data_IF_094679277646
#
_entry.id   IF_094679277646
#
_cell.length_a   1.000
_cell.length_b   1.000
_cell.length_c   1.000
_cell.angle_alpha   90.00
_cell.angle_beta   90.00
_cell.angle_gamma   90.00
#
_symmetry.space_group_name_H-M   'P 1'
#
loop_
_entity.id
_entity.type
_entity.pdbx_description
1 polymer ?
#
# COMPACT_ATOMS: atom_id res chain seq x y z
N UNK A 1 -38.83 -15.70 6.54
CA UNK A 1 -39.35 -16.13 5.45
C UNK A 1 -38.67 -16.52 4.51
N UNK A 2 -37.98 -18.10 4.42
CA UNK A 2 -37.21 -18.64 3.76
C UNK A 2 -38.17 -18.89 2.70
N UNK A 3 -37.54 -19.31 0.80
CA UNK A 3 -37.88 -19.91 0.43
C UNK A 3 -36.88 -21.13 -0.16
N UNK A 4 -37.37 -22.42 0.03
CA UNK A 4 -36.17 -23.27 -0.21
C UNK A 4 -36.85 -24.09 -1.72
N UNK A 5 -36.02 -24.09 -3.17
CA UNK A 5 -36.63 -24.41 -4.09
C UNK A 5 -35.80 -25.11 -5.60
N UNK A 6 -34.94 -24.98 -5.10
CA UNK A 6 -33.51 -25.67 -6.58
C UNK A 6 -33.31 -27.12 -6.41
N UNK A 7 -33.46 -28.01 -4.95
CA UNK A 7 -32.83 -29.36 -5.18
C UNK A 7 -34.20 -30.26 -5.32
N UNK A 8 -35.66 -29.56 -5.61
CA UNK A 8 -36.54 -30.45 -6.29
C UNK A 8 -36.42 -31.09 -7.51
N UNK A 9 -35.67 -29.73 -8.54
CA UNK A 9 -35.96 -30.00 -10.01
C UNK A 9 -35.23 -31.20 -10.39
N UNK A 10 -33.67 -31.74 -9.97
CA UNK A 10 -33.13 -32.33 -10.65
C UNK A 10 -33.29 -33.92 -10.32
N UNK A 11 -33.73 -34.26 -9.01
CA UNK A 11 -34.63 -35.48 -8.81
C UNK A 11 -35.28 -36.30 -9.43
N UNK A 12 -36.48 -34.91 -9.89
CA UNK A 12 -37.31 -35.67 -11.46
C UNK A 12 -36.82 -35.36 -12.89
N UNK A 13 -35.60 -35.45 -13.10
CA UNK A 13 -35.25 -35.55 -14.41
C UNK A 13 -34.36 -37.02 -14.66
N UNK A 14 -34.08 -37.62 -13.67
CA UNK A 14 -33.49 -38.90 -13.85
C UNK A 14 -34.28 -40.23 -13.83
N UNK A 15 -34.75 -39.74 -12.64
CA UNK A 15 -36.46 -41.02 -13.13
C UNK A 15 -37.09 -40.81 -14.03
N UNK A 16 -37.33 -40.16 -15.36
CA UNK A 16 -38.10 -40.01 -16.39
C UNK A 16 -37.73 -40.58 -17.20
N UNK A 17 -36.29 -41.09 -17.14
CA UNK A 17 -35.31 -41.82 -18.58
C UNK A 17 -35.46 -43.30 -18.70
N UNK A 18 -35.70 -43.81 -17.30
CA UNK A 18 -35.56 -45.02 -16.59
C UNK A 18 -37.31 -46.19 -17.19
N UNK A 19 -38.14 -45.31 -17.48
CA UNK A 19 -39.39 -45.77 -16.98
C UNK A 19 -40.36 -46.44 -18.64
N UNK A 20 -39.98 -45.81 -20.04
CA UNK A 20 -40.08 -46.04 -21.07
C UNK A 20 -39.34 -47.44 -22.00
N UNK A 21 -39.76 -48.59 -22.03
CA UNK A 21 -39.57 -49.49 -22.77
C UNK A 21 -39.44 -51.17 -22.55
N UNK A 22 -40.68 -51.30 -21.95
CA UNK A 22 -40.82 -52.45 -21.42
C UNK A 22 -42.35 -53.27 -21.75
N UNK A 23 -42.67 -53.95 -23.14
CA UNK A 23 -43.64 -54.34 -23.42
C UNK A 23 -43.30 -55.45 -25.01
N UNK A 24 -43.45 -56.63 -24.98
CA UNK A 24 -44.31 -57.97 -25.73
C UNK A 24 -42.91 -58.66 -25.93
N UNK A 25 -42.83 -59.81 -25.66
CA UNK A 25 -42.73 -61.31 -25.87
C UNK A 25 -43.38 -61.89 -27.14
N UNK A 26 -42.76 -61.83 -28.01
CA UNK A 26 -43.28 -62.66 -29.63
C UNK A 26 -42.56 -63.37 -29.78
N UNK A 27 -42.60 -64.86 -29.27
CA UNK A 27 -42.07 -66.40 -29.95
C UNK A 27 -41.72 -66.85 -31.21
N UNK A 28 -40.82 -66.51 -31.62
CA UNK A 28 -40.39 -66.70 -33.05
C UNK A 28 -38.94 -67.82 -33.08
N UNK A 29 -39.41 -69.05 -33.05
CA UNK A 29 -38.16 -70.03 -33.07
C UNK A 29 -37.17 -69.49 -34.27
N UNK A 30 -36.19 -69.05 -33.87
CA UNK A 30 -34.96 -69.17 -35.00
C UNK A 30 -33.73 -69.50 -34.24
N UNK A 31 -33.21 -71.35 -34.62
CA UNK A 31 -32.30 -71.57 -34.39
C UNK A 31 -30.99 -71.05 -34.73
N UNK A 32 -30.75 -69.50 -33.22
CA UNK A 32 -29.29 -68.88 -33.88
C UNK A 32 -28.19 -69.43 -33.20
N UNK A 33 -27.32 -70.32 -34.13
CA UNK A 33 -26.16 -70.30 -33.79
C UNK A 33 -25.31 -69.97 -32.41
N UNK A 34 -25.25 -70.75 -31.09
CA UNK A 34 -24.71 -70.03 -30.39
C UNK A 34 -22.82 -69.69 -30.95
N UNK A 35 -22.86 -68.61 -31.18
CA UNK A 35 -21.40 -68.05 -31.61
C UNK A 35 -20.22 -68.33 -30.53
N UNK A 36 -19.50 -69.42 -30.92
CA UNK A 36 -18.35 -69.41 -29.87
C UNK A 36 -17.67 -68.26 -29.46
N UNK A 37 -17.79 -67.84 -27.86
CA UNK A 37 -17.55 -66.59 -27.51
C UNK A 37 -15.67 -67.19 -27.39
N UNK A 38 -15.00 -66.72 -28.05
CA UNK A 38 -13.85 -67.05 -28.70
C UNK A 38 -12.98 -66.21 -27.13
N UNK A 39 -12.61 -67.19 -25.97
CA UNK A 39 -11.78 -66.76 -24.74
C UNK A 39 -10.72 -66.06 -25.47
N UNK A 40 -10.61 -64.77 -24.46
CA UNK A 40 -8.99 -63.91 -25.05
C UNK A 40 -7.84 -64.84 -24.66
N UNK A 41 -7.09 -64.80 -26.02
CA UNK A 41 -5.74 -65.07 -25.92
C UNK A 41 -4.88 -64.60 -24.45
N UNK A 42 -4.17 -65.33 -23.70
CA UNK A 42 -3.24 -65.11 -22.74
C UNK A 42 -1.78 -63.88 -23.63
N UNK A 43 -1.95 -64.46 -24.55
CA UNK A 43 -1.18 -63.01 -25.13
C UNK A 43 -1.50 -62.02 -25.80
N UNK A 44 -3.16 -61.98 -25.93
CA UNK A 44 -4.08 -60.56 -26.08
C UNK A 44 -4.26 -60.07 -25.32
N UNK A 45 -4.10 -60.21 -23.56
CA UNK A 45 -4.14 -59.77 -22.22
C UNK A 45 -2.93 -58.75 -21.74
N UNK A 46 -1.90 -59.43 -22.39
CA UNK A 46 -0.46 -59.41 -21.80
C UNK A 46 -0.16 -57.99 -23.22
N UNK A 47 -0.58 -58.17 -24.58
CA UNK A 47 -0.50 -56.92 -25.05
C UNK A 47 -1.29 -55.47 -24.54
N UNK A 48 -2.47 -55.98 -24.26
CA UNK A 48 -3.19 -54.55 -24.00
C UNK A 48 -2.71 -54.19 -22.60
N UNK A 49 -2.58 -54.73 -21.86
CA UNK A 49 -1.84 -54.43 -20.28
C UNK A 49 -0.07 -53.27 -20.61
N UNK A 50 0.73 -54.05 -21.33
CA UNK A 50 1.20 -53.25 -22.63
C UNK A 50 1.35 -52.08 -22.84
N UNK A 51 0.26 -52.07 -23.80
CA UNK A 51 -0.02 -50.95 -24.52
C UNK A 51 -0.94 -49.49 -23.69
N UNK A 52 -1.55 -50.61 -22.84
CA UNK A 52 -2.30 -49.49 -21.76
C UNK A 52 -1.61 -48.60 -20.99
N UNK A 53 -0.09 -49.09 -19.98
CA UNK A 53 1.18 -48.83 -19.29
C UNK A 53 1.79 -47.50 -20.00
N UNK A 54 1.94 -48.08 -21.44
CA UNK A 54 2.36 -47.01 -22.35
C UNK A 54 1.54 -45.71 -22.42
N UNK A 55 0.22 -45.83 -22.68
CA UNK A 55 -0.86 -44.80 -23.12
C UNK A 55 -0.67 -43.71 -21.69
N UNK A 56 -0.73 -44.48 -20.33
CA UNK A 56 -0.43 -43.87 -19.14
C UNK A 56 0.57 -43.45 -18.96
N UNK A 57 1.84 -43.39 -19.17
CA UNK A 57 3.27 -42.89 -19.10
C UNK A 57 3.16 -41.90 -19.68
N UNK A 58 2.48 -41.86 -20.99
CA UNK A 58 2.54 -40.68 -22.15
C UNK A 58 1.37 -39.49 -21.41
N UNK A 59 0.53 -40.23 -20.96
CA UNK A 59 -0.65 -39.26 -20.39
C UNK A 59 0.07 -38.92 -19.03
N UNK A 60 0.54 -39.24 -18.28
CA UNK A 60 1.34 -38.55 -17.21
C UNK A 60 1.96 -37.56 -17.60
N UNK A 61 2.98 -37.77 -18.31
CA UNK A 61 4.32 -36.68 -18.40
C UNK A 61 3.28 -35.32 -18.68
N UNK A 62 2.46 -35.47 -19.98
CA UNK A 62 1.88 -34.46 -19.90
C UNK A 62 0.48 -34.13 -18.87
N UNK A 63 0.08 -34.09 -18.04
CA UNK A 63 -0.40 -33.76 -17.26
C UNK A 63 0.41 -32.97 -15.97
N UNK A 64 1.38 -33.96 -15.74
CA UNK A 64 2.51 -33.43 -15.05
C UNK A 64 3.04 -32.02 -15.49
N UNK A 65 3.18 -31.33 -16.99
CA UNK A 65 3.24 -30.49 -17.55
C UNK A 65 2.34 -29.75 -17.21
N UNK A 66 1.17 -29.60 -17.35
CA UNK A 66 0.06 -29.07 -17.82
C UNK A 66 -0.44 -28.25 -15.83
N UNK A 67 -0.12 -29.12 -15.21
CA UNK A 67 0.19 -29.12 -13.45
C UNK A 67 1.08 -28.01 -13.17
N UNK A 68 2.50 -28.57 -13.76
CA UNK A 68 3.61 -27.04 -13.65
C UNK A 68 3.37 -25.82 -14.28
N UNK A 69 2.71 -25.78 -15.30
CA UNK A 69 1.98 -24.29 -16.12
C UNK A 69 0.76 -23.73 -15.61
N UNK A 70 0.07 -24.45 -14.98
CA UNK A 70 -0.77 -24.22 -13.91
C UNK A 70 -0.52 -23.43 -12.70
N UNK A 71 0.56 -24.19 -11.92
CA UNK A 71 0.98 -23.59 -10.81
C UNK A 71 1.17 -22.32 -10.80
N UNK A 72 2.50 -22.47 -11.95
CA UNK A 72 3.40 -21.15 -12.66
C UNK A 72 2.18 -19.90 -12.71
N UNK A 73 1.57 -20.39 -13.80
CA UNK A 73 0.26 -19.25 -13.88
C UNK A 73 -0.56 -18.37 -12.68
N UNK A 74 -0.87 -19.46 -11.50
CA UNK A 74 -1.76 -19.21 -10.77
C UNK A 74 -0.69 -18.75 -9.73
N UNK A 75 0.64 -18.48 -9.58
CA UNK A 75 1.44 -17.58 -8.27
C UNK A 75 1.74 -16.70 -9.21
N UNK A 76 1.78 -15.88 -10.59
CA UNK A 76 2.04 -15.42 -11.09
C UNK A 76 1.04 -14.48 -11.00
N UNK A 77 -0.42 -15.34 -10.92
CA UNK A 77 -1.52 -14.04 -10.54
C UNK A 77 -1.80 -13.91 -9.18
N UNK A 78 -1.25 -15.03 -8.43
CA UNK A 78 -1.32 -14.53 -6.85
C UNK A 78 -0.73 -13.30 -6.78
N UNK A 79 0.32 -13.13 -7.09
CA UNK A 79 1.50 -11.86 -7.00
C UNK A 79 0.97 -10.47 -7.77
N UNK A 80 0.43 -10.43 -8.57
CA UNK A 80 -0.33 -9.96 -9.47
C UNK A 80 -1.74 -8.78 -9.05
N UNK A 81 -2.37 -9.56 -8.21
CA UNK A 81 -3.25 -9.20 -7.85
C UNK A 81 -2.94 -8.23 -6.35
N UNK A 82 -1.80 -9.28 -5.84
CA UNK A 82 -0.90 -8.67 -4.63
C UNK A 82 -0.48 -7.25 -4.37
N UNK A 83 0.07 -7.22 -5.47
CA UNK A 83 0.98 -6.25 -5.93
C UNK A 83 0.24 -5.04 -6.49
N UNK A 84 -0.95 -5.48 -7.39
CA UNK A 84 -1.86 -4.17 -7.90
C UNK A 84 -3.00 -3.52 -6.65
N UNK A 85 -3.10 -4.32 -5.49
CA UNK A 85 -3.79 -3.72 -4.50
C UNK A 85 -2.91 -2.82 -3.52
N UNK A 86 -1.74 -3.32 -3.03
CA UNK A 86 -0.36 -3.22 -2.47
C UNK A 86 0.31 -1.37 -3.05
N UNK A 87 0.22 -1.47 -4.37
CA UNK A 87 0.89 -0.10 -4.74
C UNK A 87 -0.19 1.00 -5.74
N UNK A 88 -1.69 0.63 -5.52
CA UNK A 88 -3.01 1.23 -5.24
C UNK A 88 -3.30 2.46 -4.32
N UNK A 89 -2.34 1.38 -2.90
CA UNK A 89 -2.39 2.16 -1.72
C UNK A 89 -1.08 2.91 -1.41
N UNK A 90 -0.15 2.36 -1.66
CA UNK A 90 1.24 3.32 -1.71
C UNK A 90 0.44 4.99 -2.78
N UNK A 91 0.19 4.66 -4.84
CA UNK A 91 -0.37 5.30 -5.13
C UNK A 91 -1.56 6.28 -4.29
N UNK A 92 -2.54 5.84 -3.73
CA UNK A 92 -3.68 6.82 -3.21
C UNK A 92 -2.91 7.65 -2.02
N UNK A 93 -2.02 7.07 -0.75
CA UNK A 93 -1.33 7.56 0.10
C UNK A 93 -0.99 8.74 -0.17
N UNK A 94 0.43 8.79 -1.18
CA UNK A 94 1.49 9.91 -2.16
C UNK A 94 0.23 10.77 -2.68
N UNK A 95 -0.88 10.29 -3.59
CA UNK A 95 -1.36 11.70 -3.87
C UNK A 95 -2.03 12.56 -2.82
N UNK A 96 -2.81 11.75 -1.49
CA UNK A 96 -2.96 11.90 -0.36
C UNK A 96 -2.02 12.89 0.31
N UNK A 97 -0.76 12.85 0.03
CA UNK A 97 0.23 13.92 0.91
C UNK A 97 -0.33 15.53 0.99
N UNK A 98 -0.16 15.54 1.80
CA UNK A 98 -0.62 17.33 2.67
C UNK A 98 -1.74 17.40 2.91
N UNK A 99 -2.71 16.21 2.56
CA UNK A 99 -4.56 16.55 2.54
C UNK A 99 -4.26 16.70 4.64
N UNK A 100 -5.01 18.04 4.42
CA UNK A 100 -5.48 18.31 6.27
C UNK A 100 -4.17 18.63 7.01
N UNK A 101 -3.14 18.69 6.27
CA UNK A 101 -1.98 19.09 7.17
C UNK A 101 -2.22 20.47 7.30
N UNK A 102 -1.70 20.83 8.76
CA UNK A 102 -1.60 22.47 9.01
C UNK A 102 -0.53 22.99 8.28
N UNK A 103 -0.73 24.14 7.92
CA UNK A 103 0.29 24.95 7.08
C UNK A 103 1.08 26.12 8.13
N UNK A 104 0.31 26.23 9.23
CA UNK A 104 0.47 27.61 10.14
C UNK A 104 0.66 26.36 11.63
N UNK A 105 1.91 26.64 12.36
CA UNK A 105 1.02 26.10 13.75
C UNK A 105 1.38 27.15 14.68
N UNK A 106 1.51 28.32 14.48
CA UNK A 106 1.40 29.25 15.44
C UNK A 106 0.78 29.86 16.43
N UNK A 107 0.45 29.46 17.60
CA UNK A 107 -0.31 29.33 18.61
C UNK A 107 0.26 28.21 19.76
N UNK A 108 0.67 27.31 18.84
CA UNK A 108 1.22 25.98 19.55
C UNK A 108 2.46 26.86 20.29
N UNK A 109 2.13 26.72 21.69
CA UNK A 109 3.39 26.80 22.24
C UNK A 109 4.55 25.98 22.37
N UNK A 110 6.08 26.69 21.32
CA UNK A 110 6.79 25.74 21.10
C UNK A 110 8.64 26.31 21.41
N UNK A 111 7.84 26.94 22.54
CA UNK A 111 9.38 27.38 23.29
C UNK A 111 8.97 27.04 24.77
N UNK A 112 10.14 26.06 25.67
CA UNK A 112 10.08 25.57 26.65
C UNK A 112 9.04 24.09 26.71
N UNK A 113 9.89 23.71 26.64
CA UNK A 113 9.41 21.74 26.87
C UNK A 113 9.35 21.61 28.42
N UNK A 114 7.88 20.96 28.86
CA UNK A 114 8.13 20.16 30.27
C UNK A 114 6.54 19.74 30.39
N UNK A 115 5.62 20.54 29.65
CA UNK A 115 4.08 20.24 29.80
C UNK A 115 3.83 19.33 28.77
N UNK A 116 2.84 18.04 29.12
CA UNK A 116 2.37 17.06 27.81
C UNK A 116 1.36 17.81 27.28
N UNK A 117 1.50 18.14 25.61
CA UNK A 117 0.34 18.76 24.99
C UNK A 117 0.78 19.72 24.01
N UNK A 118 1.85 20.32 24.38
CA UNK A 118 1.89 21.70 23.72
C UNK A 118 2.91 21.23 22.41
N UNK A 119 4.18 20.56 22.43
CA UNK A 119 5.06 19.96 21.35
C UNK A 119 4.16 18.55 20.55
N UNK A 120 3.94 18.77 19.05
CA UNK A 120 3.86 17.53 18.38
C UNK A 120 5.22 16.32 18.47
N UNK A 121 4.93 15.43 18.46
CA UNK A 121 5.86 14.26 18.75
C UNK A 121 5.37 13.42 17.82
N UNK A 122 6.38 12.92 16.68
CA UNK A 122 6.27 11.87 15.94
C UNK A 122 6.39 10.63 15.64
N UNK A 123 7.40 10.02 15.10
CA UNK A 123 7.89 8.55 15.37
C UNK A 123 9.17 8.70 16.37
N UNK A 124 9.12 7.50 17.57
CA UNK A 124 9.90 7.87 18.36
C UNK A 124 11.53 6.91 17.67
N UNK A 125 12.22 7.14 18.11
CA UNK A 125 13.61 6.35 17.81
C UNK A 125 13.40 4.74 17.77
N UNK A 126 13.45 4.30 16.57
CA UNK A 126 13.85 2.69 15.97
C UNK A 126 14.99 2.46 16.01
N UNK A 127 15.89 1.92 17.04
CA UNK A 127 17.19 1.33 16.63
C UNK A 127 17.74 0.55 15.69
N UNK A 128 18.46 1.04 14.82
CA UNK A 128 18.85 -0.29 13.20
C UNK A 128 19.84 -1.07 13.42
N UNK A 129 19.54 -2.01 13.05
CA UNK A 129 20.28 -3.27 12.90
C UNK A 129 20.91 -3.76 11.50
N UNK A 130 21.60 -4.37 11.06
CA UNK A 130 21.78 -4.60 9.58
C UNK A 130 20.54 -5.18 8.64
N UNK A 131 20.39 -4.69 7.38
CA UNK A 131 19.00 -5.06 7.28
C UNK A 131 17.58 -4.23 7.51
N UNK A 132 18.08 -3.44 8.08
CA UNK A 132 16.61 -2.89 9.35
C UNK A 132 17.00 -0.93 8.21
N UNK A 133 15.60 -0.69 7.91
CA UNK A 133 15.36 0.38 7.73
C UNK A 133 15.97 1.52 8.47
N UNK A 134 16.46 2.93 8.13
CA UNK A 134 17.21 3.84 8.63
C UNK A 134 15.47 4.51 9.89
N UNK A 135 16.26 4.98 10.59
CA UNK A 135 15.80 5.74 12.09
C UNK A 135 14.38 6.39 11.68
N UNK A 136 13.12 6.18 11.58
CA UNK A 136 11.84 6.59 11.52
C UNK A 136 11.93 8.27 12.72
N UNK A 137 12.79 8.82 13.33
CA UNK A 137 12.80 9.82 14.13
C UNK A 137 13.66 10.53 13.06
N UNK A 138 14.54 10.23 12.35
CA UNK A 138 15.54 11.42 11.52
C UNK A 138 14.57 12.12 10.17
N UNK A 139 13.20 11.56 10.21
CA UNK A 139 12.36 12.17 9.36
C UNK A 139 11.37 12.78 10.03
N UNK A 140 11.38 13.24 11.31
CA UNK A 140 10.32 13.65 12.07
C UNK A 140 10.88 15.38 11.86
N UNK A 141 9.47 16.10 11.63
CA UNK A 141 9.34 17.55 12.04
C UNK A 141 9.03 17.97 13.39
N UNK A 142 8.30 17.33 14.24
CA UNK A 142 7.90 17.06 15.32
C UNK A 142 9.19 17.31 16.64
N UNK A 143 9.40 16.98 17.79
CA UNK A 143 10.37 16.88 18.83
C UNK A 143 10.23 15.45 19.23
N UNK A 144 11.16 15.31 19.22
CA UNK A 144 13.14 15.70 18.31
C UNK A 144 12.79 15.89 16.72
N UNK A 145 12.69 17.48 16.38
CA UNK A 145 12.93 17.43 14.93
C UNK A 145 14.57 16.59 14.16
N UNK A 146 13.98 16.16 13.07
CA UNK A 146 15.07 15.79 12.00
C UNK A 146 15.68 17.12 12.38
N UNK A 147 17.73 16.68 12.09
CA UNK A 147 18.33 17.80 11.95
C UNK A 147 18.38 18.74 10.20
N UNK A 148 17.18 17.98 9.31
CA UNK A 148 16.88 18.88 8.15
C UNK A 148 15.74 19.12 8.02
N UNK A 149 15.53 20.19 7.28
CA UNK A 149 16.52 21.44 6.93
C UNK A 149 17.06 21.78 7.62
N UNK A 150 18.34 22.36 8.21
CA UNK A 150 18.60 23.16 8.66
C UNK A 150 18.05 24.61 8.95
N UNK A 151 18.69 25.15 9.60
CA UNK A 151 18.53 24.84 11.52
C UNK A 151 17.45 24.05 12.24
N UNK A 152 17.66 22.73 12.39
CA UNK A 152 16.53 22.28 14.03
C UNK A 152 16.28 23.28 14.73
N UNK A 153 14.91 22.81 15.52
CA UNK A 153 14.89 24.15 16.10
C UNK A 153 14.17 25.21 16.13
N UNK A 154 13.91 25.28 15.13
CA UNK A 154 12.66 26.80 14.29
C UNK A 154 11.69 25.65 13.91
N UNK A 155 9.82 26.42 14.68
CA UNK A 155 9.04 26.05 14.37
C UNK A 155 8.74 25.72 12.84
N UNK A 156 8.55 24.16 12.87
CA UNK A 156 8.21 23.83 11.24
C UNK A 156 6.72 23.24 11.19
N UNK A 157 6.29 24.04 10.33
CA UNK A 157 4.93 23.05 9.50
C UNK A 157 5.60 21.81 9.02
N UNK A 158 4.54 20.84 9.36
CA UNK A 158 5.00 19.57 8.74
C UNK A 158 5.22 19.50 7.44
N UNK A 159 6.56 18.91 6.60
CA UNK A 159 5.99 18.08 5.41
C UNK A 159 5.45 17.37 5.13
N UNK A 160 4.77 17.69 3.87
CA UNK A 160 3.95 16.54 3.49
C UNK A 160 4.67 15.44 2.90
N UNK A 161 5.75 15.25 2.26
CA UNK A 161 6.48 14.42 1.98
C UNK A 161 8.08 14.85 2.90
N UNK A 162 8.65 13.84 2.88
CA UNK A 162 10.25 13.27 3.16
C UNK A 162 10.65 12.46 2.89
N UNK A 163 11.68 12.08 2.58
CA UNK A 163 12.66 10.85 2.36
C UNK A 163 14.12 10.70 2.50
N UNK A 164 14.65 9.36 2.64
CA UNK A 164 15.77 9.25 2.38
C UNK A 164 16.79 8.74 1.43
N UNK A 165 16.92 9.87 0.55
CA UNK A 165 17.89 8.86 -0.91
C UNK A 165 18.90 7.73 -0.41
N UNK A 166 18.77 6.84 -1.06
CA UNK A 166 19.78 5.83 -0.45
C UNK A 166 20.49 5.63 0.87
N UNK A 167 18.94 5.72 1.55
CA UNK A 167 19.20 5.32 2.85
C UNK A 167 18.41 3.97 3.54
N UNK A 168 17.81 3.25 2.64
CA UNK A 168 17.59 2.02 2.98
C UNK A 168 18.54 0.65 2.94
N UNK A 169 18.13 -0.48 2.79
CA UNK A 169 18.46 -1.96 1.87
C UNK A 169 19.12 -1.65 1.10
N UNK A 170 20.35 -2.46 0.54
CA UNK A 170 21.26 -2.67 -0.89
C UNK A 170 20.86 -4.11 -0.91
N UNK A 171 20.09 -4.52 -1.31
CA UNK A 171 20.18 -6.31 -2.16
C UNK A 171 20.94 -6.23 -3.26
N UNK A 172 21.31 -5.19 -4.15
CA UNK A 172 22.38 -5.48 -5.44
C UNK A 172 23.50 -6.53 -5.28
N UNK A 173 23.73 -6.99 -6.21
CA UNK A 173 24.83 -8.22 -6.25
C UNK A 173 26.09 -7.60 -6.29
N UNK A 174 25.82 -6.06 -7.21
CA UNK A 174 27.13 -5.67 -7.22
C UNK A 174 27.05 -4.27 -6.64
N UNK A 175 27.60 -4.14 -4.99
CA UNK A 175 27.29 -2.83 -4.10
C UNK A 175 27.56 -1.47 -4.93
N UNK A 176 26.82 -0.15 -5.11
CA UNK A 176 27.51 0.74 -5.65
C UNK A 176 27.70 1.74 -4.48
N UNK A 177 28.83 2.68 -3.97
CA UNK A 177 28.96 3.10 -2.78
C UNK A 177 28.01 4.44 -2.80
N UNK A 178 27.43 4.63 -1.76
CA UNK A 178 26.10 5.68 -1.95
C UNK A 178 24.90 5.08 -2.61
N UNK A 179 24.49 4.34 -2.82
CA UNK A 179 23.07 3.46 -3.46
C UNK A 179 23.00 2.61 -2.88
N UNK A 180 20.90 2.97 -2.79
CA UNK A 180 20.24 1.04 -1.60
C UNK A 180 19.05 2.05 -2.06
N UNK A 181 17.90 1.28 -1.50
CA UNK A 181 16.34 1.80 -1.52
C UNK A 181 16.53 2.89 -1.29
N UNK A 182 15.48 3.67 -1.37
CA UNK A 182 14.97 4.81 -0.94
C UNK A 182 14.18 4.35 0.47
N UNK A 183 13.78 5.56 1.16
CA UNK A 183 12.72 5.67 2.45
C UNK A 183 11.83 6.93 2.28
N UNK A 184 10.48 6.36 2.12
CA UNK A 184 9.31 7.52 1.53
C UNK A 184 8.25 7.61 3.29
N UNK A 185 8.70 8.97 3.58
CA UNK A 185 7.59 9.40 4.90
C UNK A 185 6.30 10.63 3.85
N UNK A 186 5.13 9.55 4.19
CA UNK A 186 4.10 10.73 3.78
C UNK A 186 2.94 10.64 5.15
N UNK A 187 3.11 12.02 5.22
CA UNK A 187 2.49 13.12 6.37
C UNK A 187 0.73 13.45 5.44
N UNK A 188 -0.25 12.73 6.40
CA UNK A 188 -1.65 13.12 5.99
C UNK A 188 -2.57 12.69 6.80
N UNK A 189 -4.05 13.45 6.86
CA UNK A 189 -4.98 12.70 7.67
C UNK A 189 -4.98 11.36 7.67
N UNK A 190 -5.57 11.30 6.43
CA UNK A 190 -6.03 9.75 5.79
C UNK A 190 -4.98 8.91 5.53
N UNK A 191 -3.88 8.96 5.77
CA UNK A 191 -2.80 7.93 5.38
C UNK A 191 -2.80 7.00 6.10
N UNK A 192 -3.73 7.02 7.33
CA UNK A 192 -3.79 5.66 8.56
C UNK A 192 -4.95 4.94 8.11
N UNK A 193 -4.89 3.67 8.70
CA UNK A 193 -6.21 2.78 8.20
C UNK A 193 -7.60 2.62 9.05
N UNK A 194 -7.53 3.71 9.71
CA UNK A 194 -9.11 4.06 10.51
C UNK A 194 -9.73 4.57 9.31
N UNK A 195 -11.22 4.72 10.40
CA UNK A 195 -12.37 5.13 9.36
C UNK A 195 -12.52 6.74 9.93
N UNK A 196 -11.93 6.73 10.97
CA UNK A 196 -12.15 8.09 11.10
C UNK A 196 -11.27 9.25 10.78
N UNK A 197 -10.41 8.94 10.09
CA UNK A 197 -8.84 9.78 9.42
C UNK A 197 -9.96 10.06 7.99
N UNK A 198 -10.63 9.23 7.62
CA UNK A 198 -11.39 9.97 6.50
C UNK A 198 -12.52 10.44 6.31
N UNK A 199 -12.62 11.31 7.37
CA UNK A 199 -13.68 12.19 7.40
C UNK A 199 -13.92 13.16 8.08
N UNK A 200 -14.28 14.28 7.39
CA UNK A 200 -13.99 15.21 8.09
C UNK A 200 -15.75 16.67 7.94
N UNK A 201 -15.80 17.90 9.10
CA UNK A 201 -17.16 18.19 8.97
C UNK A 201 -16.37 19.97 9.13
N UNK A 202 -17.34 20.65 9.38
CA UNK A 202 -17.17 22.20 9.53
C UNK A 202 -17.84 22.43 10.39
N UNK A 203 -16.52 23.37 11.33
CA UNK A 203 -17.12 23.73 13.02
C UNK A 203 -17.38 25.76 12.56
N UNK A 204 -18.74 25.82 13.20
CA UNK A 204 -18.92 27.24 13.35
C UNK A 204 -19.14 27.68 14.38
N UNK A 205 -19.11 28.92 14.89
CA UNK A 205 -18.93 29.57 16.51
C UNK A 205 -20.37 28.91 17.11
N UNK A 206 -20.11 28.43 18.46
CA UNK A 206 -20.68 27.99 19.53
C UNK A 206 -20.59 26.76 19.49
N UNK A 207 -19.93 25.76 18.89
CA UNK A 207 -19.62 24.62 18.64
C UNK A 207 -19.94 24.17 17.69
N UNK A 208 -21.05 24.65 16.71
CA UNK A 208 -22.04 23.75 15.74
C UNK A 208 -21.30 23.36 14.78
N UNK A 209 -21.78 22.00 14.53
CA UNK A 209 -21.26 21.25 12.94
C UNK A 209 -21.91 21.19 12.04
N UNK A 210 -21.58 20.92 11.05
CA UNK A 210 -22.33 20.46 10.22
C UNK A 210 -22.66 18.69 9.98
N UNK A 211 -23.95 18.71 10.07
CA UNK A 211 -24.15 17.30 9.75
C UNK A 211 -24.52 17.05 8.52
N UNK A 212 -23.82 15.27 7.72
CA UNK A 212 -23.86 15.22 6.71
C UNK A 212 -24.88 14.03 6.80
N UNK A 213 -25.48 13.94 5.71
CA UNK A 213 -26.52 12.95 5.32
C UNK A 213 -26.11 11.92 4.05
N UNK A 214 -26.27 10.71 4.10
CA UNK A 214 -26.06 9.97 5.53
C UNK A 214 -25.69 9.73 6.73
N UNK A 215 -25.97 9.79 8.22
CA UNK A 215 -25.27 9.79 9.38
C UNK A 215 -23.73 9.74 9.45
N UNK A 216 -23.60 8.38 8.47
CA UNK A 216 -22.27 7.62 8.38
C UNK A 216 -21.23 8.55 8.20
N UNK A 217 -21.52 9.66 7.20
CA UNK A 217 -20.46 10.74 6.59
C UNK A 217 -20.13 11.43 7.58
N UNK A 218 -20.53 11.41 8.77
CA UNK A 218 -20.23 12.24 9.70
C UNK A 218 -19.10 11.64 10.59
N UNK A 219 -17.75 12.77 11.00
CA UNK A 219 -16.88 11.94 11.66
C UNK A 219 -17.40 11.08 12.99
N UNK A 220 -16.77 10.20 12.94
CA UNK A 220 -17.45 9.05 13.86
C UNK A 220 -15.98 8.01 14.06
N UNK A 221 -16.32 6.90 14.64
CA UNK A 221 -15.17 5.79 15.27
C UNK A 221 -14.93 4.50 14.11
N UNK A 222 -16.20 4.51 13.55
CA UNK A 222 -16.56 3.66 12.16
C UNK A 222 -17.77 3.88 11.72
N UNK A 223 -17.83 2.67 10.60
CA UNK A 223 -19.20 3.13 9.62
C UNK A 223 -20.45 2.72 10.50
N UNK A 224 -20.75 2.28 11.85
CA UNK A 224 -21.74 2.44 12.41
C UNK A 224 -23.30 3.06 12.23
N UNK A 225 -22.72 4.29 11.28
CA UNK A 225 -23.55 5.07 11.55
C UNK A 225 -24.04 6.26 12.56
N UNK A 226 -23.30 5.64 13.72
CA UNK A 226 -23.65 6.40 15.08
C UNK A 226 -22.72 7.45 15.30
N UNK A 227 -23.42 8.51 15.70
CA UNK A 227 -22.02 9.53 15.84
C UNK A 227 -21.37 9.66 17.30
N UNK A 228 -20.03 8.61 16.92
CA UNK A 228 -19.14 8.66 18.46
C UNK A 228 -18.41 9.98 18.84
N UNK A 229 -18.99 10.62 20.01
CA UNK A 229 -18.48 11.66 20.35
C UNK A 229 -16.44 11.69 20.96
N UNK A 230 -16.28 10.77 20.94
CA UNK A 230 -15.05 10.76 21.75
C UNK A 230 -13.99 10.64 20.77
N UNK A 231 -14.32 10.23 19.40
CA UNK A 231 -13.26 10.65 18.55
C UNK A 231 -12.11 12.00 18.50
N UNK A 232 -10.55 11.20 18.41
CA UNK A 232 -9.87 12.15 18.64
C UNK A 232 -10.18 13.25 17.03
N UNK A 233 -10.06 14.84 16.93
CA UNK A 233 -10.42 15.81 16.15
C UNK A 233 -9.37 16.91 16.12
N UNK A 234 -8.90 17.18 15.24
CA UNK A 234 -7.67 18.77 14.86
C UNK A 234 -8.75 19.85 14.27
N UNK A 235 -8.80 21.31 14.48
CA UNK A 235 -8.94 21.97 13.80
C UNK A 235 -8.59 23.02 12.96
N UNK A 236 -9.10 23.22 11.66
CA UNK A 236 -7.69 24.18 10.94
C UNK A 236 -9.07 25.60 10.57
N UNK A 237 -8.07 26.23 11.04
CA UNK A 237 -8.77 27.67 10.19
C UNK A 237 -8.11 27.73 9.10
N UNK A 238 -9.04 27.66 7.69
CA UNK A 238 -8.28 27.77 6.55
C UNK A 238 -7.81 29.01 6.27
N UNK A 239 -7.91 30.19 6.73
CA UNK A 239 -7.99 31.38 6.93
C UNK A 239 -7.47 31.67 5.28
N UNK A 240 -6.88 32.86 4.79
CA UNK A 240 -7.24 33.79 3.31
C UNK A 240 -6.12 34.65 2.80
N UNK A 241 -5.20 34.84 3.83
CA UNK A 241 -3.65 35.39 3.75
C UNK A 241 -2.43 34.10 3.86
N UNK A 242 -1.61 34.17 3.20
CA UNK A 242 -0.59 33.30 2.98
C UNK A 242 -0.19 33.36 4.54
N UNK A 243 -0.24 33.98 5.40
CA UNK A 243 0.81 33.53 6.85
C UNK A 243 -0.50 33.35 7.30
N UNK A 244 -2.17 33.26 7.73
CA UNK A 244 -2.99 32.41 8.43
C UNK A 244 -2.98 31.39 7.68
N UNK A 245 -3.13 30.82 6.68
CA UNK A 245 -3.46 29.60 5.83
C UNK A 245 -3.44 28.38 6.31
N UNK A 246 -4.47 27.59 6.61
CA UNK A 246 -4.34 26.22 7.42
C UNK A 246 -3.73 26.42 8.97
N UNK A 247 -4.47 27.48 9.29
CA UNK A 247 -3.78 27.59 10.80
C UNK A 247 -4.07 26.92 11.60
N UNK A 248 -3.87 25.49 12.71
CA UNK A 248 -3.85 24.92 13.02
C UNK A 248 -3.99 25.58 14.87
N UNK A 249 -5.59 25.05 14.96
CA UNK A 249 -6.04 25.87 16.50
C UNK A 249 -5.69 25.11 17.51
N UNK A 250 -5.45 26.01 18.34
CA UNK A 250 -5.24 25.16 19.82
C UNK A 250 -5.75 25.37 20.83
N UNK A 251 -6.12 25.32 22.37
CA UNK A 251 -6.84 26.00 23.25
C UNK A 251 -6.05 26.73 23.78
N UNK A 252 -6.37 27.64 24.95
CA UNK A 252 -5.51 27.80 26.12
C UNK A 252 -4.75 27.35 26.57
N UNK A 253 -4.74 25.73 27.07
CA UNK A 253 -3.70 25.04 27.10
C UNK A 253 -2.67 24.65 26.47
N UNK A 254 -2.65 25.23 25.35
CA UNK A 254 -1.90 24.39 24.03
C UNK A 254 -1.71 23.27 23.27
N UNK A 255 -2.90 22.79 23.71
CA UNK A 255 -3.37 21.03 23.23
C UNK A 255 -3.95 21.55 21.49
N UNK A 256 -3.87 21.16 21.01
CA UNK A 256 -3.85 21.10 19.91
C UNK A 256 -5.07 19.94 18.85
N UNK A 257 -5.84 19.02 19.97
CA UNK A 257 -6.80 18.42 20.23
C UNK A 257 -7.81 18.23 20.36
N UNK A 258 -9.27 17.70 20.38
CA UNK A 258 -10.27 17.88 21.22
C UNK A 258 -11.24 16.13 20.86
N UNK A 259 -11.62 15.73 21.72
CA UNK A 259 -12.59 14.89 21.44
C UNK A 259 -13.77 15.31 20.50
N UNK A 260 -14.64 15.00 19.88
CA UNK A 260 -15.38 15.66 18.61
C UNK A 260 -16.61 16.83 19.43
N UNK A 261 -16.91 16.08 21.05
CA UNK A 261 -17.63 16.29 21.79
C UNK A 261 -17.31 17.86 22.85
N UNK A 262 -16.26 18.30 22.72
CA UNK A 262 -15.76 19.38 23.20
C UNK A 262 -14.54 19.87 22.40
N UNK A 263 -14.96 20.53 21.01
CA UNK A 263 -14.67 21.50 20.32
C UNK A 263 -14.64 23.18 21.03
N UNK A 264 -15.77 23.36 21.78
CA UNK A 264 -16.10 24.61 22.10
C UNK A 264 -14.36 25.50 22.19
N UNK A 265 -13.49 24.81 22.51
CA UNK A 265 -12.42 26.02 22.94
C UNK A 265 -11.41 26.03 21.83
N UNK A 266 -11.66 25.47 20.94
CA UNK A 266 -10.77 25.55 18.83
C UNK A 266 -12.05 26.57 18.10
N UNK A 267 -13.47 26.40 18.33
CA UNK A 267 -13.83 26.82 17.20
C UNK A 267 -14.29 28.57 17.02
N UNK A 268 -14.41 29.05 16.05
CA UNK A 268 -14.58 30.85 15.64
C UNK A 268 -15.29 31.48 16.80
N UNK A 269 -14.53 32.58 17.12
CA UNK A 269 -15.14 33.94 18.39
C UNK A 269 -16.40 33.37 17.93
N UNK A 270 -16.70 33.58 19.52
CA UNK A 270 -18.87 33.80 19.48
C UNK A 270 -18.89 35.11 18.14
N UNK A 271 -20.17 34.93 17.55
CA UNK A 271 -20.68 35.92 16.29
C UNK A 271 -19.97 35.88 14.93
N UNK A 272 -19.06 35.06 15.02
CA UNK A 272 -17.81 35.12 13.88
C UNK A 272 -18.93 33.88 13.02
N UNK A 273 -18.63 34.52 11.56
CA UNK A 273 -19.04 33.90 10.70
C UNK A 273 -18.28 33.11 9.99
N UNK A 274 -16.90 32.55 10.27
CA UNK A 274 -15.75 31.63 10.12
C UNK A 274 -16.66 30.72 9.87
N UNK A 275 -15.49 29.81 8.96
CA UNK A 275 -15.95 28.29 9.16
C UNK A 275 -14.77 27.71 9.04
N UNK A 276 -14.56 26.83 10.18
CA UNK A 276 -13.80 25.92 10.71
C UNK A 276 -13.50 24.85 9.63
N UNK A 277 -12.57 24.00 9.85
CA UNK A 277 -12.39 22.61 9.02
C UNK A 277 -12.12 21.73 10.33
N UNK A 278 -13.10 20.56 10.45
CA UNK A 278 -12.49 19.59 11.56
C UNK A 278 -12.63 18.39 10.91
N UNK A 279 -10.69 17.72 11.31
CA UNK A 279 -10.62 16.56 10.45
C UNK A 279 -10.81 15.28 11.73
N UNK A 280 -11.23 14.26 11.71
CA UNK A 280 -11.30 12.89 12.43
C UNK A 280 -9.59 12.97 12.00
N UNK A 281 -8.85 12.41 13.31
CA UNK A 281 -7.71 11.66 13.11
C UNK A 281 -7.78 10.32 13.80
N UNK A 282 -7.74 10.04 14.95
CA UNK A 282 -7.93 8.60 15.55
C UNK A 282 -9.14 8.66 16.46
N UNK A 283 -9.84 7.10 16.14
CA UNK A 283 -10.92 6.56 16.57
C UNK A 283 -10.69 7.08 18.53
N UNK A 284 -10.20 7.20 19.09
CA UNK A 284 -9.80 7.72 20.37
C UNK A 284 -8.59 7.62 21.34
N UNK A 285 -7.10 7.20 20.53
CA UNK A 285 -6.15 7.67 21.12
C UNK A 285 -6.11 8.84 21.31
N UNK A 286 -5.45 9.42 22.16
CA UNK A 286 -5.10 11.04 22.38
C UNK A 286 -3.43 11.41 21.60
N UNK A 287 -3.93 12.67 20.81
CA UNK A 287 -2.81 12.85 19.57
C UNK A 287 -1.73 13.05 19.78
N UNK A 288 -0.30 12.24 19.61
CA UNK A 288 1.22 12.77 19.17
C UNK A 288 0.96 13.65 18.45
N UNK A 289 0.27 14.06 17.28
CA UNK A 289 0.54 15.02 16.36
C UNK A 289 -0.68 14.82 15.67
N UNK A 290 -0.79 16.01 15.16
CA UNK A 290 -1.55 16.90 14.23
C UNK A 290 -2.54 16.33 13.07
N UNK A 291 -1.39 15.23 12.61
CA UNK A 291 -1.69 14.36 11.82
C UNK A 291 -1.28 12.69 11.58
N UNK A 292 -1.75 12.05 10.38
CA UNK A 292 -1.03 11.05 10.48
C UNK A 292 0.14 10.82 9.69
N UNK A 293 0.82 9.36 9.56
CA UNK A 293 2.14 9.35 9.67
C UNK A 293 2.07 8.23 8.97
N UNK A 294 2.58 7.80 7.52
CA UNK A 294 3.12 6.54 6.76
C UNK A 294 4.64 6.49 6.21
N UNK A 295 5.32 5.76 6.30
CA UNK A 295 6.39 5.25 5.97
C UNK A 295 6.58 4.20 4.86
N UNK A 296 7.36 4.31 3.90
CA UNK A 296 7.12 2.86 3.03
C UNK A 296 8.64 3.04 2.95
N UNK A 297 9.20 1.48 3.19
CA UNK A 297 10.63 1.10 2.73
C UNK A 297 10.61 -0.23 2.99
N UNK A 298 11.81 -1.03 2.17
CA UNK A 298 11.72 -2.07 2.09
C UNK A 298 12.85 -3.32 3.35
N UNK A 299 12.41 -3.79 3.97
CA UNK A 299 12.88 -5.08 4.98
C UNK A 299 13.16 -5.77 5.09
N UNK A 300 13.88 -6.64 5.26
CA UNK A 300 14.24 -8.25 5.38
C UNK A 300 13.94 -9.15 6.45
N UNK A 301 13.03 -8.79 6.57
CA UNK A 301 12.02 -9.66 7.84
C UNK A 301 11.15 -10.54 7.13
N UNK A 302 11.01 -11.66 8.12
CA UNK A 302 10.00 -12.65 7.67
C UNK A 302 10.08 -12.59 6.13
N UNK A 303 10.48 -12.82 5.47
CA UNK A 303 10.62 -12.98 3.95
C UNK A 303 10.04 -14.84 3.72
N UNK A 304 9.11 -14.64 2.67
CA UNK A 304 8.74 -15.92 1.93
C UNK A 304 9.73 -16.21 1.32
N UNK A 305 9.53 -18.01 1.56
CA UNK A 305 10.95 -19.00 1.06
C UNK A 305 10.67 -18.94 -0.79
N UNK A 306 9.57 -18.42 -1.15
CA UNK A 306 9.32 -18.07 -2.47
C UNK A 306 10.21 -16.90 -3.49
N UNK A 307 10.56 -16.04 -2.45
CA UNK A 307 10.83 -14.71 -2.78
C UNK A 307 12.76 -15.37 -3.33
N UNK A 308 13.32 -14.82 -4.26
CA UNK A 308 14.48 -14.49 -4.51
C UNK A 308 15.57 -14.22 -3.08
N UNK A 309 16.68 -14.94 -2.69
CA UNK A 309 17.81 -14.51 -2.09
C UNK A 309 18.00 -13.12 -2.19
N UNK A 310 18.45 -11.90 -1.16
CA UNK A 310 18.36 -10.81 -1.50
C UNK A 310 16.93 -9.65 -1.76
N UNK A 311 16.04 -10.35 -1.28
CA UNK A 311 14.69 -9.50 -1.56
C UNK A 311 14.42 -9.18 0.07
N UNK A 312 13.57 -8.01 -0.21
CA UNK A 312 12.90 -7.44 1.40
C UNK A 312 11.12 -7.97 0.86
N UNK A 313 10.61 -7.19 2.01
CA UNK A 313 8.80 -6.93 1.86
C UNK A 313 9.10 -5.33 1.95
N UNK A 314 7.98 -4.94 1.23
CA UNK A 314 7.65 -3.27 0.87
C UNK A 314 6.84 -3.33 2.29
N UNK A 315 6.92 -2.25 2.87
CA UNK A 315 6.23 -2.53 4.22
C UNK A 315 5.55 -0.99 4.33
N UNK A 316 3.86 -0.54 4.33
CA UNK A 316 3.59 0.46 4.93
C UNK A 316 3.34 0.55 6.07
N UNK A 317 3.93 1.65 6.65
CA UNK A 317 4.10 1.59 8.35
C UNK A 317 3.37 2.77 9.08
N UNK A 318 2.55 2.69 9.97
CA UNK A 318 1.73 4.31 10.20
C UNK A 318 2.29 4.29 11.73
N UNK A 319 2.46 5.50 11.85
CA UNK A 319 3.25 5.94 13.38
C UNK A 319 1.87 5.86 14.21
N UNK A 320 1.89 5.33 15.81
CA UNK A 320 0.81 4.75 16.31
C UNK A 320 0.98 6.52 17.08
N UNK A 321 -0.25 6.93 17.39
CA UNK A 321 -0.71 8.16 18.02
C UNK A 321 -0.18 7.29 19.52
N UNK A 322 -0.28 6.53 20.10
CA UNK A 322 -0.18 6.20 21.72
C UNK A 322 1.28 6.12 22.04
N UNK A 323 2.20 5.62 21.30
CA UNK A 323 3.31 5.43 21.80
C UNK A 323 4.68 5.68 20.52
N UNK A 324 4.24 6.22 19.33
CA UNK A 324 4.90 6.76 18.44
C UNK A 324 5.95 5.48 17.48
N UNK A 325 5.34 4.04 17.72
CA UNK A 325 5.85 2.86 17.16
C UNK A 325 5.23 2.97 15.83
N UNK A 326 6.05 2.24 14.81
CA UNK A 326 5.55 1.83 13.31
C UNK A 326 4.69 1.04 13.78
N UNK A 327 3.52 0.44 13.26
CA UNK A 327 2.31 -0.67 12.89
C UNK A 327 2.83 -1.16 11.28
N UNK A 328 3.44 -1.47 11.27
CA UNK A 328 3.99 -2.51 9.76
C UNK A 328 2.78 -3.13 9.22
N UNK A 329 2.67 -2.93 7.58
CA UNK A 329 1.94 -3.98 6.71
C UNK A 329 2.73 -4.06 5.68
N UNK A 330 2.44 -5.66 5.45
CA UNK A 330 3.21 -5.79 4.28
C UNK A 330 2.38 -5.32 3.03
N UNK A 331 2.85 -5.03 1.90
CA UNK A 331 2.27 -4.22 0.27
C UNK A 331 2.56 -5.37 -0.61
N UNK A 332 4.01 -5.30 -0.96
CA UNK A 332 4.31 -6.01 -1.96
C UNK A 332 5.79 -6.96 -1.21
N UNK A 333 5.61 -8.16 -1.43
CA UNK A 333 6.42 -9.37 -1.46
C UNK A 333 7.73 -9.21 -2.10
N UNK A 334 8.91 -9.60 -2.08
CA UNK A 334 9.96 -10.42 -3.02
C UNK A 334 10.25 -8.91 -3.70
N UNK A 335 10.47 -7.77 -2.96
CA UNK A 335 11.06 -6.39 -3.56
C UNK A 335 12.48 -6.34 -3.18
N UNK A 336 13.19 -5.96 -4.20
CA UNK A 336 14.78 -5.91 -4.48
C UNK A 336 15.04 -4.17 -4.88
N UNK A 337 14.16 -3.76 -4.77
CA UNK A 337 14.44 -2.44 -4.58
C UNK A 337 13.18 -1.22 -4.59
N UNK A 338 13.57 -0.17 -4.12
CA UNK A 338 12.59 1.38 -4.44
C UNK A 338 13.48 2.26 -4.35
N UNK A 339 13.06 3.33 -6.00
CA UNK A 339 13.71 4.88 -5.74
C UNK A 339 12.60 5.65 -5.80
N UNK A 340 12.23 6.73 -5.44
CA UNK A 340 11.87 7.71 -5.56
C UNK A 340 12.53 8.95 -5.96
N UNK A 341 11.29 9.50 -6.96
CA UNK A 341 12.16 10.98 -8.02
C UNK A 341 11.16 12.09 -7.83
N UNK A 342 11.35 13.14 -7.20
CA UNK A 342 10.39 14.14 -6.77
C UNK A 342 10.59 15.25 -8.33
N UNK A 343 9.58 15.75 -9.61
CA UNK A 343 9.58 16.26 -10.10
C UNK A 343 9.15 17.60 -9.34
N UNK A 344 9.65 18.49 -9.92
CA UNK A 344 9.86 20.05 -9.54
C UNK A 344 9.73 21.14 -9.93
N UNK A 345 8.62 22.31 -9.86
CA UNK A 345 8.87 23.28 -10.19
C UNK A 345 9.47 24.52 -10.06
N UNK A 346 10.53 25.02 -10.02
CA UNK A 346 11.69 25.97 -8.95
C UNK A 346 11.31 27.24 -9.27
N UNK A 347 10.57 27.44 -10.45
CA UNK A 347 10.73 29.04 -10.50
C UNK A 347 8.81 29.49 -10.34
N UNK A 348 7.97 28.64 -10.47
CA UNK A 348 6.80 28.62 -9.86
C UNK A 348 5.45 29.29 -10.65
N UNK A 349 6.01 28.50 -11.70
CA UNK A 349 5.31 28.83 -13.25
C UNK A 349 4.17 27.89 -13.54
N UNK A 350 3.94 26.68 -12.96
CA UNK A 350 3.32 26.16 -12.95
C UNK A 350 3.55 24.54 -14.00
N UNK A 351 4.94 24.80 -14.21
CA UNK A 351 5.80 24.10 -15.32
C UNK A 351 7.12 23.00 -14.50
N UNK A 352 7.15 21.62 -14.81
CA UNK A 352 7.88 21.11 -13.85
C UNK A 352 9.68 21.23 -14.57
N UNK A 353 10.16 22.05 -13.92
CA UNK A 353 11.92 22.64 -14.32
C UNK A 353 12.52 21.30 -13.78
N UNK A 354 12.68 20.86 -12.68
CA UNK A 354 13.84 19.76 -12.14
C UNK A 354 13.51 18.81 -11.62
N UNK A 355 14.29 17.55 -11.95
CA UNK A 355 14.33 16.53 -11.71
C UNK A 355 14.94 16.35 -9.60
N UNK A 356 14.47 15.76 -8.82
CA UNK A 356 15.42 16.08 -7.48
C UNK A 356 15.11 14.44 -6.65
N UNK A 357 16.54 12.93 -6.62
CA UNK A 357 15.59 12.00 -6.08
C UNK A 357 16.39 12.56 -4.37
N UNK A 358 16.22 13.87 -3.84
CA UNK A 358 16.68 14.14 -2.40
C UNK A 358 15.64 15.62 -2.33
N UNK A 359 15.06 15.32 -1.36
CA UNK A 359 14.00 16.47 -0.77
C UNK A 359 14.59 16.66 0.31
N UNK A 360 15.55 15.88 1.15
CA UNK A 360 15.75 16.42 2.63
C UNK A 360 16.44 17.90 3.36
N UNK A 361 16.64 18.75 2.68
CA UNK A 361 16.97 19.84 2.58
C UNK A 361 16.06 21.03 2.26
N UNK A 362 14.67 20.40 1.61
CA UNK A 362 13.64 21.16 1.43
C UNK A 362 12.58 21.71 2.18
N UNK A 363 12.57 23.40 3.12
CA UNK A 363 11.18 23.10 4.11
C UNK A 363 10.03 22.67 3.21
N UNK A 364 8.80 22.84 4.31
CA UNK A 364 7.51 22.44 4.32
C UNK A 364 6.82 22.89 2.75
N UNK A 365 7.25 24.53 3.11
CA UNK A 365 7.00 25.74 2.04
C UNK A 365 7.41 25.49 0.71
N UNK A 366 8.69 25.26 0.84
CA UNK A 366 8.96 24.81 -0.35
C UNK A 366 8.72 23.44 -0.93
N UNK A 367 8.54 22.83 -0.51
CA UNK A 367 7.99 20.93 -0.64
C UNK A 367 6.49 21.86 -0.98
N UNK A 368 5.80 22.28 -0.81
CA UNK A 368 4.41 22.54 -1.38
C UNK A 368 4.30 23.20 -2.22
N UNK A 369 5.39 24.22 -2.69
CA UNK A 369 5.05 25.02 -3.89
C UNK A 369 5.87 24.34 -4.94
N UNK A 370 7.02 23.65 -5.03
CA UNK A 370 7.55 23.33 -5.77
C UNK A 370 7.54 21.85 -6.06
N UNK A 371 7.44 20.78 -5.56
CA UNK A 371 6.66 19.56 -5.12
C UNK A 371 5.51 19.37 -6.45
N UNK A 372 5.50 18.96 -7.95
CA UNK A 372 4.29 18.77 -8.34
C UNK A 372 4.21 17.33 -8.84
N UNK A 373 4.81 16.41 -8.96
CA UNK A 373 4.86 15.19 -9.28
C UNK A 373 5.53 14.24 -8.45
N UNK A 374 5.28 13.33 -7.83
CA UNK A 374 6.23 12.43 -7.47
C UNK A 374 6.10 10.82 -8.56
N UNK A 375 7.18 10.37 -8.33
CA UNK A 375 7.78 9.00 -9.27
C UNK A 375 8.65 7.97 -8.46
N UNK A 376 7.64 6.52 -8.24
CA UNK A 376 7.99 5.93 -7.66
C UNK A 376 8.66 4.52 -8.61
N UNK A 377 9.57 3.99 -8.88
CA UNK A 377 9.90 2.93 -9.31
C UNK A 377 10.50 2.14 -8.13
N UNK A 378 9.52 0.47 -8.32
CA UNK A 378 10.17 -0.42 -7.03
C UNK A 378 10.00 -1.63 -8.24
N UNK A 379 11.41 -2.20 -8.06
CA UNK A 379 11.60 -3.70 -8.37
C UNK A 379 10.86 -4.78 -7.82
N UNK A 380 10.56 -5.72 -8.33
CA UNK A 380 10.21 -7.09 -7.64
C UNK A 380 10.47 -7.97 -8.44
N UNK A 381 10.26 -9.30 -8.20
CA UNK A 381 9.77 -10.70 -8.90
C UNK A 381 8.47 -11.04 -8.79
N UNK A 382 7.65 -11.45 -10.17
CA UNK A 382 6.35 -11.94 -9.84
C UNK A 382 6.62 -13.61 -10.03
N UNK A 383 5.66 -14.26 -9.27
CA UNK A 383 5.96 -15.62 -9.19
C UNK A 383 7.06 -16.18 -8.63
N UNK A 384 7.24 -17.66 -9.05
CA UNK A 384 8.56 -18.37 -8.04
C UNK A 384 9.25 -18.73 -8.85
N UNK A 385 10.58 -19.48 -8.51
CA UNK A 385 11.79 -19.20 -9.59
C UNK A 385 12.03 -20.72 -10.57
N UNK A 386 12.17 -19.94 -11.99
CA UNK A 386 11.78 -20.99 -13.01
C UNK A 386 12.97 -21.06 -13.74
N UNK A 387 13.76 -22.13 -13.03
CA UNK A 387 14.71 -22.70 -13.66
C UNK A 387 15.43 -22.85 -14.99
N UNK A 388 14.02 -22.84 -16.51
CA UNK A 388 14.25 -22.64 -17.34
C UNK A 388 14.03 -21.16 -17.90
N UNK A 389 13.77 -20.17 -17.06
CA UNK A 389 14.06 -19.15 -17.45
C UNK A 389 15.03 -18.31 -17.15
N UNK A 390 15.78 -17.65 -17.89
CA UNK A 390 16.76 -16.59 -17.85
C UNK A 390 16.52 -15.18 -18.06
N UNK A 391 16.74 -14.21 -17.10
CA UNK A 391 16.51 -12.82 -17.19
C UNK A 391 17.43 -12.17 -18.41
N UNK A 392 17.11 -11.07 -19.42
CA UNK A 392 18.10 -10.63 -19.97
C UNK A 392 17.78 -9.19 -20.19
N UNK A 393 18.19 -8.54 -19.64
CA UNK A 393 18.11 -6.85 -20.08
C UNK A 393 17.60 -6.54 -21.72
N UNK A 394 16.59 -5.69 -21.42
CA UNK A 394 16.49 -5.20 -22.95
C UNK A 394 16.78 -4.08 -23.18
N UNK A 395 17.39 -3.08 -21.88
CA UNK A 395 18.27 -1.97 -22.12
C UNK A 395 19.15 -2.26 -22.93
N UNK A 396 19.79 -1.86 -23.72
CA UNK A 396 21.07 -1.96 -24.84
C UNK A 396 22.15 -1.30 -24.22
N UNK A 397 22.15 -0.46 -23.41
CA UNK A 397 23.16 0.22 -22.44
C UNK A 397 23.70 -0.41 -21.33
N UNK A 398 23.14 -1.66 -20.35
CA UNK A 398 23.36 -2.22 -19.30
C UNK A 398 23.91 -3.75 -19.72
N UNK A 399 24.70 -4.27 -18.57
CA UNK A 399 25.27 -5.64 -18.62
C UNK A 399 23.71 -6.81 -19.23
N UNK A 400 23.94 -7.71 -18.44
CA UNK A 400 22.90 -9.04 -19.23
C UNK A 400 22.21 -9.29 -17.89
N UNK A 401 22.69 -9.09 -16.68
CA UNK A 401 21.92 -9.21 -15.12
C UNK A 401 21.47 -7.72 -14.49
N UNK A 402 21.90 -6.85 -15.70
CA UNK A 402 21.51 -5.50 -14.73
C UNK A 402 19.83 -5.11 -15.40
N UNK A 403 19.48 -4.30 -14.18
CA UNK A 403 18.11 -3.49 -14.52
C UNK A 403 18.05 -2.46 -14.18
N UNK A 404 17.15 -0.97 -14.66
CA UNK A 404 16.80 0.24 -14.24
C UNK A 404 16.10 0.17 -13.49
N UNK A 405 16.42 0.49 -12.08
CA UNK A 405 15.00 0.97 -11.33
C UNK A 405 15.29 2.44 -11.60
N UNK A 406 14.28 3.01 -12.08
CA UNK A 406 14.39 4.24 -12.64
C UNK A 406 14.05 4.99 -14.12
N UNK A 407 14.54 6.23 -14.19
CA UNK A 407 13.99 6.59 -15.72
C UNK A 407 15.72 7.19 -16.15
N UNK A 408 16.28 6.93 -17.57
CA UNK A 408 17.10 7.53 -17.97
C UNK A 408 16.99 8.77 -18.18
N UNK A 409 17.80 9.73 -17.40
CA UNK A 409 17.90 11.37 -17.55
C UNK A 409 16.92 11.91 -16.67
N UNK A 410 15.89 11.00 -15.95
CA UNK A 410 15.36 11.35 -14.77
C UNK A 410 15.40 10.93 -13.52
N UNK A 411 16.13 10.25 -12.84
CA UNK A 411 17.01 9.39 -11.79
C UNK A 411 16.46 8.16 -11.73
N UNK A 412 16.78 7.55 -10.53
CA UNK A 412 16.97 6.03 -10.13
C UNK A 412 18.69 5.58 -10.35
N UNK A 413 18.69 4.09 -10.34
CA UNK A 413 19.78 3.41 -10.09
C UNK A 413 19.72 2.29 -10.64
N UNK A 414 21.10 1.71 -11.20
CA UNK A 414 21.05 0.11 -11.76
C UNK A 414 21.48 -0.82 -10.98
N UNK A 415 20.53 -1.95 -10.99
CA UNK A 415 20.65 -3.05 -10.10
C UNK A 415 20.76 -4.10 -10.60
N UNK A 416 21.67 -5.02 -10.10
CA UNK A 416 22.73 -5.87 -10.45
C UNK A 416 21.91 -7.24 -9.46
N UNK A 417 21.22 -8.10 -10.82
CA UNK A 417 20.00 -9.45 -10.30
C UNK A 417 21.70 -10.60 -9.66
N UNK A 418 23.17 -10.23 -10.08
CA UNK A 418 23.74 -11.74 -9.81
C UNK A 418 23.35 -12.98 -10.62
N UNK A 419 23.02 -13.85 -9.10
CA UNK A 419 22.21 -14.76 -9.60
C UNK A 419 21.13 -15.66 -9.59
N UNK A 420 20.17 -14.40 -9.60
CA UNK A 420 19.14 -14.28 -9.50
C UNK A 420 17.87 -14.31 -10.50
N UNK A 421 18.91 -14.72 -11.74
CA UNK A 421 18.17 -14.19 -13.03
C UNK A 421 17.16 -15.44 -13.30
N UNK A 422 16.96 -16.49 -12.85
CA UNK A 422 15.75 -17.17 -12.92
C UNK A 422 14.38 -16.79 -12.52
N UNK A 423 14.19 -15.57 -11.80
CA UNK A 423 13.09 -15.17 -11.75
C UNK A 423 12.45 -13.98 -11.97
N UNK A 424 10.83 -13.57 -12.55
CA UNK A 424 10.55 -12.54 -13.50
C UNK A 424 10.69 -11.54 -12.87
N UNK A 425 11.58 -10.87 -13.20
CA UNK A 425 11.58 -9.90 -12.61
C UNK A 425 10.78 -8.32 -13.34
N UNK A 426 10.20 -7.32 -12.58
CA UNK A 426 9.52 -6.39 -13.29
C UNK A 426 9.71 -5.14 -12.36
N UNK A 427 10.07 -3.82 -13.58
CA UNK A 427 9.59 -2.57 -12.80
C UNK A 427 8.87 -2.04 -12.47
N UNK A 428 7.86 -1.80 -11.71
CA UNK A 428 6.36 -1.03 -11.15
C UNK A 428 6.90 0.36 -11.19
N UNK A 429 6.16 1.15 -11.65
CA UNK A 429 6.26 3.02 -12.43
C UNK A 429 4.97 3.37 -11.87
N UNK A 430 5.50 3.98 -10.67
CA UNK A 430 3.78 5.11 -10.36
C UNK A 430 3.98 6.40 -10.63
N UNK A 431 3.53 6.99 -11.08
CA UNK A 431 3.45 8.71 -11.81
C UNK A 431 2.07 9.31 -11.17
N UNK A 432 2.82 10.29 -10.17
CA UNK A 432 1.37 10.98 -8.89
C UNK A 432 1.58 12.41 -9.27
N UNK A 433 0.79 12.89 -9.66
CA UNK A 433 0.72 14.48 -9.98
C UNK A 433 0.21 14.63 -7.66
N UNK A 434 0.38 15.42 -7.69
CA UNK A 434 0.14 16.36 -6.21
C UNK A 434 -0.51 17.44 -6.45
N UNK A 435 -1.83 16.98 -5.97
CA UNK A 435 -3.10 17.72 -6.19
C UNK A 435 -3.47 18.69 -4.45
N UNK A 436 -3.08 18.24 -3.66
CA UNK A 436 -3.12 18.97 -2.13
C UNK A 436 -2.12 19.37 -1.27
N UNK A 437 -1.00 19.87 -2.17
CA UNK A 437 -0.05 20.72 -1.40
C UNK A 437 -0.09 21.85 -1.84
N UNK A 438 -0.98 22.67 -3.12
CA UNK A 438 -1.37 23.65 -3.16
C UNK A 438 -2.85 24.25 -2.31
#
# INVERSE_FOLDING_TARGET
MEKPGLYSQLYKCVEKTMKHSFISLKRGNSFKMIKREEGFSLVELLITMVVFVLILAATSNTFIDLLKDFKKQSALSETNIEGAVGLETLQRDIASAGYGLPWNVDGAAWTDLTAAGSTYVEAVSDPQGAGEPPDPASFNDGSPASALPVPANTRRAPRALASGNNTGVDFSAVAVVGESSDYLVIKAINVATNVTSQKWTHLKAGDAKTGWTPQCENVNRDSSCNTDNAVKVIVINPGGASGSQRLLKVDAGKIFFKAYSATADLDPDTGSTDVYVLYGVSPGTDLRMPFNRADYFIEELNMPSTCAPNTGVLYKAVVNHSDGKLTKIPVLDCVADMQVVFRRDTNTDGIIDTESEDISTLDATTIRDQVKEVRVYILAHEGQRDAGYTYRSTDATLGDTQIRVGEAGIGGRIFDLGTNINYRWKVYTLVIKMENLK
#
